data_IF_070156544631
#
_entry.id   IF_070156544631
#
_cell.length_a   1.000
_cell.length_b   1.000
_cell.length_c   1.000
_cell.angle_alpha   90.00
_cell.angle_beta   90.00
_cell.angle_gamma   90.00
#
_symmetry.space_group_name_H-M   'P 1'
#
loop_
_entity.id
_entity.type
_entity.pdbx_description
1 polymer ?
2 non-polymer ?
3 non-polymer ?
4 water ?
#
# COMPACT_ATOMS: atom_id res chain seq x y z
N UNK A 12 22.91 14.57 -6.24
CA UNK A 12 23.86 13.77 -7.08
C UNK A 12 23.16 12.53 -7.66
N UNK A 13 23.61 11.34 -7.25
CA UNK A 13 22.84 10.08 -7.41
C UNK A 13 22.49 9.66 -8.87
N UNK A 14 23.34 10.02 -9.83
CA UNK A 14 23.07 9.72 -11.24
C UNK A 14 23.18 8.23 -11.61
N UNK A 15 24.19 7.54 -11.10
CA UNK A 15 24.31 6.11 -11.38
C UNK A 15 23.36 5.27 -10.54
N UNK A 16 22.99 5.78 -9.37
CA UNK A 16 22.02 5.10 -8.52
C UNK A 16 20.62 5.15 -9.13
N UNK A 17 20.27 6.29 -9.73
CA UNK A 17 19.00 6.43 -10.46
C UNK A 17 18.91 5.40 -11.60
N UNK A 18 19.93 5.37 -12.44
CA UNK A 18 20.04 4.36 -13.51
C UNK A 18 19.90 2.93 -12.95
N UNK A 19 20.57 2.66 -11.84
CA UNK A 19 20.46 1.40 -11.13
C UNK A 19 19.02 1.13 -10.69
N UNK A 20 18.41 2.13 -10.04
CA UNK A 20 17.03 1.99 -9.55
C UNK A 20 16.02 1.67 -10.66
N UNK A 21 16.19 2.29 -11.83
CA UNK A 21 15.31 2.00 -12.96
C UNK A 21 15.53 0.60 -13.54
N UNK A 22 16.78 0.14 -13.53
CA UNK A 22 17.10 -1.22 -13.98
C UNK A 22 16.45 -2.27 -13.11
N UNK A 23 16.52 -2.10 -11.78
CA UNK A 23 15.88 -3.03 -10.85
C UNK A 23 14.35 -2.90 -10.94
N UNK A 24 13.87 -1.67 -11.09
CA UNK A 24 12.44 -1.40 -11.29
C UNK A 24 11.83 -2.23 -12.40
N UNK A 25 12.56 -2.34 -13.53
CA UNK A 25 12.05 -3.03 -14.69
C UNK A 25 12.02 -4.55 -14.55
N UNK A 26 12.88 -5.07 -13.68
CA UNK A 26 12.97 -6.51 -13.41
C UNK A 26 11.97 -6.98 -12.35
N UNK A 27 11.44 -6.04 -11.56
CA UNK A 27 10.56 -6.38 -10.42
C UNK A 27 9.09 -6.08 -10.65
N UNK A 28 8.78 -5.15 -11.57
CA UNK A 28 7.40 -4.79 -11.84
C UNK A 28 6.63 -5.90 -12.56
N UNK A 29 5.33 -6.00 -12.27
CA UNK A 29 4.49 -7.00 -12.89
C UNK A 29 4.54 -6.89 -14.42
N UNK A 30 4.84 -7.99 -15.09
CA UNK A 30 4.79 -8.05 -16.54
C UNK A 30 3.36 -7.94 -17.04
N UNK A 31 3.21 -7.43 -18.26
CA UNK A 31 1.91 -7.40 -18.95
C UNK A 31 1.28 -8.79 -19.02
N UNK A 32 2.13 -9.80 -19.27
CA UNK A 32 1.73 -11.19 -19.23
C UNK A 32 0.91 -11.46 -17.96
N UNK A 33 1.51 -11.19 -16.80
CA UNK A 33 0.86 -11.49 -15.53
C UNK A 33 -0.34 -10.60 -15.25
N UNK A 34 -0.25 -9.32 -15.61
CA UNK A 34 -1.36 -8.40 -15.42
C UNK A 34 -2.59 -8.95 -16.13
N UNK A 35 -2.39 -9.33 -17.39
CA UNK A 35 -3.44 -9.89 -18.23
C UNK A 35 -4.01 -11.21 -17.71
N UNK A 36 -3.19 -11.98 -17.01
CA UNK A 36 -3.67 -13.24 -16.43
C UNK A 36 -4.52 -12.97 -15.20
N UNK A 37 -4.08 -12.04 -14.36
CA UNK A 37 -4.84 -11.60 -13.21
C UNK A 37 -6.21 -11.02 -13.61
N UNK A 38 -6.24 -10.29 -14.72
CA UNK A 38 -7.47 -9.65 -15.20
C UNK A 38 -8.47 -10.67 -15.77
N UNK A 39 -7.95 -11.69 -16.45
CA UNK A 39 -8.73 -12.84 -16.86
C UNK A 39 -9.32 -13.61 -15.65
N UNK A 40 -8.53 -13.74 -14.58
CA UNK A 40 -8.97 -14.40 -13.35
C UNK A 40 -10.16 -13.69 -12.69
N UNK A 41 -10.08 -12.35 -12.69
CA UNK A 41 -11.15 -11.49 -12.20
C UNK A 41 -12.43 -11.58 -13.05
N UNK A 42 -12.28 -11.68 -14.36
CA UNK A 42 -13.44 -11.86 -15.25
C UNK A 42 -14.16 -13.19 -14.99
N UNK A 43 -13.37 -14.24 -14.80
CA UNK A 43 -13.88 -15.55 -14.38
C UNK A 43 -14.64 -15.48 -13.03
N UNK A 44 -14.07 -14.78 -12.06
CA UNK A 44 -14.67 -14.65 -10.74
C UNK A 44 -15.97 -13.85 -10.78
N UNK A 45 -16.09 -12.98 -11.78
CA UNK A 45 -17.29 -12.16 -11.95
C UNK A 45 -18.48 -12.97 -12.46
N UNK A 46 -18.21 -13.88 -13.40
CA UNK A 46 -19.23 -14.77 -13.96
C UNK A 46 -19.80 -15.70 -12.89
N UNK A 47 -18.95 -16.13 -11.96
CA UNK A 47 -19.40 -16.94 -10.83
C UNK A 47 -20.28 -16.11 -9.91
N UNK A 48 -19.94 -14.84 -9.72
CA UNK A 48 -20.74 -13.96 -8.89
C UNK A 48 -22.11 -13.69 -9.54
N UNK A 49 -22.11 -13.38 -10.83
CA UNK A 49 -23.35 -13.26 -11.59
C UNK A 49 -24.30 -14.44 -11.35
N UNK A 50 -23.79 -15.65 -11.56
CA UNK A 50 -24.58 -16.87 -11.42
C UNK A 50 -25.39 -17.01 -10.13
N UNK A 51 -24.98 -16.31 -9.09
CA UNK A 51 -25.64 -16.42 -7.78
C UNK A 51 -26.23 -15.11 -7.23
N UNK A 52 -25.91 -13.99 -7.89
CA UNK A 52 -26.40 -12.67 -7.49
C UNK A 52 -26.21 -11.67 -8.63
N UNK A 53 -27.32 -11.24 -9.26
CA UNK A 53 -27.18 -10.37 -10.43
C UNK A 53 -26.78 -8.92 -10.11
N UNK A 54 -27.19 -8.41 -8.94
CA UNK A 54 -26.95 -6.99 -8.58
C UNK A 54 -25.58 -6.73 -7.93
N UNK A 55 -25.03 -7.72 -7.23
CA UNK A 55 -23.70 -7.64 -6.60
C UNK A 55 -22.60 -7.47 -7.64
N UNK A 56 -21.53 -6.80 -7.22
CA UNK A 56 -20.48 -6.31 -8.12
C UNK A 56 -19.09 -6.59 -7.52
N UNK A 57 -18.19 -7.14 -8.33
CA UNK A 57 -16.90 -7.56 -7.82
C UNK A 57 -15.81 -6.58 -8.22
N UNK A 58 -15.24 -5.89 -7.23
CA UNK A 58 -14.28 -4.80 -7.51
C UNK A 58 -12.86 -5.21 -7.11
N UNK A 59 -11.87 -4.66 -7.80
CA UNK A 59 -10.46 -4.88 -7.44
C UNK A 59 -9.92 -3.68 -6.69
N UNK A 60 -9.03 -3.93 -5.73
CA UNK A 60 -8.36 -2.86 -4.99
C UNK A 60 -6.93 -3.25 -4.61
N UNK A 61 -6.16 -2.28 -4.14
CA UNK A 61 -4.76 -2.50 -3.82
C UNK A 61 -3.85 -2.57 -5.04
N UNK A 62 -2.71 -3.24 -4.87
CA UNK A 62 -1.63 -3.30 -5.88
C UNK A 62 -2.08 -3.24 -7.33
N UNK A 63 -2.76 -4.28 -7.78
CA UNK A 63 -3.11 -4.44 -9.19
C UNK A 63 -3.92 -3.26 -9.71
N UNK A 64 -4.83 -2.78 -8.87
CA UNK A 64 -5.71 -1.68 -9.22
C UNK A 64 -4.98 -0.34 -9.29
N UNK A 65 -4.08 -0.11 -8.33
CA UNK A 65 -3.34 1.14 -8.19
C UNK A 65 -2.04 1.18 -9.03
N UNK A 66 -1.65 0.01 -9.53
CA UNK A 66 -0.50 -0.10 -10.41
C UNK A 66 0.82 -0.06 -9.65
N UNK A 67 0.81 -0.63 -8.45
CA UNK A 67 2.00 -0.74 -7.62
C UNK A 67 2.37 -2.20 -7.38
N UNK A 68 2.23 -3.01 -8.42
CA UNK A 68 2.37 -4.45 -8.29
C UNK A 68 3.76 -4.95 -8.67
N UNK A 69 4.39 -5.65 -7.74
CA UNK A 69 5.56 -6.46 -8.03
C UNK A 69 5.15 -7.72 -8.81
N UNK A 70 6.14 -8.51 -9.22
CA UNK A 70 5.90 -9.80 -9.81
C UNK A 70 5.39 -10.75 -8.72
N UNK A 71 4.66 -11.78 -9.13
CA UNK A 71 4.16 -12.79 -8.21
C UNK A 71 3.23 -12.16 -7.18
N UNK A 72 2.27 -11.41 -7.69
CA UNK A 72 1.45 -10.54 -6.88
C UNK A 72 0.17 -11.23 -6.45
N UNK A 73 -0.21 -10.98 -5.19
CA UNK A 73 -1.52 -11.37 -4.65
C UNK A 73 -2.64 -10.46 -5.17
N UNK A 74 -3.89 -10.81 -4.87
CA UNK A 74 -5.06 -10.15 -5.44
C UNK A 74 -6.05 -9.76 -4.35
N UNK A 75 -6.48 -8.51 -4.38
CA UNK A 75 -7.39 -7.98 -3.39
C UNK A 75 -8.71 -7.57 -4.02
N UNK A 76 -9.75 -8.35 -3.76
CA UNK A 76 -11.09 -8.07 -4.31
C UNK A 76 -12.14 -7.79 -3.25
N UNK A 77 -13.19 -7.08 -3.66
CA UNK A 77 -14.28 -6.72 -2.77
C UNK A 77 -15.63 -6.82 -3.48
N UNK A 78 -16.53 -7.62 -2.93
CA UNK A 78 -17.89 -7.71 -3.42
C UNK A 78 -18.69 -6.54 -2.86
N UNK A 79 -19.22 -5.70 -3.76
CA UNK A 79 -20.19 -4.66 -3.41
C UNK A 79 -21.62 -5.13 -3.63
N UNK A 80 -22.49 -4.78 -2.70
CA UNK A 80 -23.89 -5.17 -2.78
C UNK A 80 -24.73 -4.31 -1.86
N UNK A 81 -26.05 -4.44 -1.97
CA UNK A 81 -27.00 -3.70 -1.14
C UNK A 81 -26.75 -4.00 0.34
N UNK A 82 -26.61 -2.95 1.14
CA UNK A 82 -26.27 -3.10 2.57
C UNK A 82 -27.38 -3.80 3.38
N UNK A 83 -28.61 -3.78 2.86
CA UNK A 83 -29.75 -4.46 3.48
C UNK A 83 -29.73 -6.00 3.29
N UNK A 84 -28.85 -6.48 2.40
CA UNK A 84 -28.60 -7.92 2.26
C UNK A 84 -27.61 -8.39 3.32
N UNK A 85 -27.90 -9.53 3.94
CA UNK A 85 -26.95 -10.21 4.82
C UNK A 85 -25.73 -10.65 4.02
N UNK A 86 -24.56 -10.14 4.40
CA UNK A 86 -23.32 -10.38 3.65
C UNK A 86 -22.75 -11.79 3.80
N UNK A 87 -23.12 -12.49 4.87
CA UNK A 87 -22.63 -13.86 5.06
C UNK A 87 -23.36 -14.84 4.13
N UNK A 88 -24.63 -14.54 3.87
CA UNK A 88 -25.48 -15.36 3.03
C UNK A 88 -24.96 -15.46 1.60
N UNK A 89 -24.77 -14.33 0.92
CA UNK A 89 -24.23 -14.39 -0.44
C UNK A 89 -22.75 -14.78 -0.41
N UNK A 90 -22.05 -14.48 0.69
CA UNK A 90 -20.64 -14.85 0.82
C UNK A 90 -20.48 -16.36 0.75
N UNK A 91 -21.41 -17.07 1.38
CA UNK A 91 -21.36 -18.52 1.41
C UNK A 91 -21.75 -19.10 0.07
N UNK A 92 -22.74 -18.49 -0.58
CA UNK A 92 -23.18 -18.88 -1.91
C UNK A 92 -22.06 -18.67 -2.95
N UNK A 93 -21.39 -17.53 -2.86
CA UNK A 93 -20.25 -17.22 -3.69
C UNK A 93 -19.11 -18.23 -3.47
N UNK A 94 -18.82 -18.53 -2.20
CA UNK A 94 -17.83 -19.56 -1.82
C UNK A 94 -18.16 -20.93 -2.42
N UNK A 95 -19.40 -21.38 -2.24
CA UNK A 95 -19.85 -22.63 -2.83
C UNK A 95 -19.69 -22.71 -4.36
N UNK A 96 -19.94 -21.62 -5.07
CA UNK A 96 -19.72 -21.57 -6.53
C UNK A 96 -18.26 -21.66 -6.91
N UNK A 97 -17.39 -21.06 -6.10
CA UNK A 97 -15.96 -21.04 -6.37
C UNK A 97 -15.35 -22.42 -6.20
N UNK A 98 -15.74 -23.12 -5.13
CA UNK A 98 -15.31 -24.50 -4.97
C UNK A 98 -15.78 -25.27 -6.20
N UNK A 99 -17.09 -25.24 -6.47
CA UNK A 99 -17.68 -25.90 -7.64
C UNK A 99 -16.97 -25.58 -8.96
N UNK A 100 -16.56 -24.34 -9.16
CA UNK A 100 -15.87 -23.95 -10.39
C UNK A 100 -14.38 -24.32 -10.38
N UNK A 101 -13.91 -24.86 -9.25
CA UNK A 101 -12.59 -25.46 -9.19
C UNK A 101 -11.53 -24.73 -8.40
N UNK A 102 -11.88 -23.59 -7.82
CA UNK A 102 -10.95 -22.86 -6.96
C UNK A 102 -10.90 -23.52 -5.61
N UNK A 103 -9.77 -23.38 -4.92
CA UNK A 103 -9.57 -23.92 -3.57
C UNK A 103 -9.33 -22.79 -2.60
N UNK A 104 -10.02 -22.79 -1.48
CA UNK A 104 -9.84 -21.73 -0.51
C UNK A 104 -10.61 -21.91 0.77
N UNK A 105 -10.61 -20.87 1.59
CA UNK A 105 -11.28 -20.90 2.87
C UNK A 105 -12.39 -19.86 2.96
N UNK A 106 -13.48 -20.24 3.61
CA UNK A 106 -14.50 -19.29 4.02
C UNK A 106 -14.41 -19.13 5.52
N UNK A 107 -14.11 -17.90 5.95
CA UNK A 107 -14.05 -17.58 7.36
C UNK A 107 -14.83 -16.29 7.64
N UNK A 108 -15.13 -16.04 8.90
CA UNK A 108 -15.72 -14.78 9.31
C UNK A 108 -14.99 -14.27 10.55
N UNK A 109 -14.34 -13.11 10.42
CA UNK A 109 -13.68 -12.47 11.56
C UNK A 109 -14.60 -11.38 12.11
N UNK A 110 -15.12 -11.61 13.31
CA UNK A 110 -16.12 -10.74 13.94
C UNK A 110 -17.46 -10.70 13.19
N UNK A 111 -17.71 -9.65 12.43
CA UNK A 111 -18.94 -9.52 11.66
C UNK A 111 -18.63 -9.54 10.16
N UNK A 112 -17.34 -9.61 9.87
CA UNK A 112 -16.77 -9.48 8.53
C UNK A 112 -16.51 -10.85 7.87
N UNK A 113 -17.32 -11.23 6.87
CA UNK A 113 -17.05 -12.48 6.15
C UNK A 113 -15.94 -12.33 5.09
N UNK A 114 -15.04 -13.31 5.02
CA UNK A 114 -13.88 -13.28 4.11
C UNK A 114 -13.74 -14.59 3.34
N UNK A 115 -13.37 -14.50 2.06
CA UNK A 115 -12.97 -15.67 1.29
C UNK A 115 -11.51 -15.57 0.89
N UNK A 116 -10.73 -16.59 1.21
CA UNK A 116 -9.31 -16.61 0.84
C UNK A 116 -9.05 -17.76 -0.12
N UNK A 117 -8.85 -17.45 -1.40
CA UNK A 117 -8.53 -18.48 -2.39
C UNK A 117 -7.02 -18.68 -2.49
N UNK A 118 -6.60 -19.95 -2.60
CA UNK A 118 -5.18 -20.35 -2.51
C UNK A 118 -4.63 -21.08 -3.75
N UNK A 119 -5.50 -21.69 -4.55
CA UNK A 119 -5.06 -22.42 -5.74
C UNK A 119 -6.12 -22.37 -6.85
N UNK A 120 -6.00 -23.25 -7.85
CA UNK A 120 -6.88 -23.23 -9.03
C UNK A 120 -6.86 -24.54 -9.84
N UNK A 121 -7.60 -25.54 -9.37
CA UNK A 121 -7.58 -26.88 -9.99
C UNK A 121 -8.33 -26.95 -11.32
N UNK A 127 0.35 -24.12 -10.18
CA UNK A 127 0.75 -23.91 -8.79
C UNK A 127 -0.25 -23.04 -7.99
N UNK A 128 0.13 -21.79 -7.71
CA UNK A 128 -0.55 -20.96 -6.70
C UNK A 128 -1.15 -19.64 -7.18
N UNK A 129 -2.46 -19.55 -7.05
CA UNK A 129 -3.25 -18.35 -7.30
C UNK A 129 -3.75 -17.87 -5.94
N UNK A 130 -3.35 -16.68 -5.50
CA UNK A 130 -3.68 -16.20 -4.15
C UNK A 130 -4.46 -14.87 -4.15
N UNK A 131 -5.65 -14.91 -3.56
CA UNK A 131 -6.64 -13.86 -3.76
C UNK A 131 -7.64 -13.75 -2.60
N UNK A 132 -7.73 -12.57 -1.98
CA UNK A 132 -8.70 -12.35 -0.90
C UNK A 132 -9.96 -11.65 -1.40
N UNK A 133 -11.10 -12.02 -0.82
CA UNK A 133 -12.40 -11.44 -1.17
C UNK A 133 -13.09 -10.96 0.09
N UNK A 134 -13.27 -9.64 0.17
CA UNK A 134 -13.97 -9.01 1.28
C UNK A 134 -15.38 -8.66 0.83
N UNK A 135 -16.26 -8.38 1.79
CA UNK A 135 -17.65 -8.04 1.46
C UNK A 135 -18.03 -6.69 2.05
N UNK A 136 -18.47 -5.81 1.17
CA UNK A 136 -18.76 -4.40 1.48
C UNK A 136 -17.63 -3.62 2.15
N UNK A 137 -16.39 -4.03 1.87
CA UNK A 137 -15.19 -3.33 2.30
C UNK A 137 -15.01 -2.03 1.52
N UNK A 138 -15.96 -1.11 1.71
CA UNK A 138 -15.99 0.13 0.93
C UNK A 138 -14.77 1.04 1.13
N UNK A 139 -14.16 1.00 2.32
CA UNK A 139 -12.99 1.83 2.66
C UNK A 139 -11.68 1.50 1.91
N UNK A 140 -11.39 0.22 1.70
CA UNK A 140 -10.26 -0.24 0.87
C UNK A 140 -10.32 0.31 -0.55
N UNK A 141 -11.54 0.35 -1.12
CA UNK A 141 -11.74 0.93 -2.44
C UNK A 141 -11.21 2.38 -2.46
N UNK A 142 -11.60 3.15 -1.46
CA UNK A 142 -11.18 4.54 -1.37
C UNK A 142 -9.68 4.72 -1.11
N UNK A 143 -9.10 3.88 -0.23
CA UNK A 143 -7.65 3.84 -0.01
C UNK A 143 -6.92 3.68 -1.33
N UNK A 144 -7.43 2.79 -2.17
CA UNK A 144 -6.84 2.53 -3.49
C UNK A 144 -7.08 3.68 -4.48
N UNK A 145 -8.27 4.29 -4.43
CA UNK A 145 -8.56 5.51 -5.21
C UNK A 145 -7.52 6.61 -4.94
N UNK A 146 -7.28 6.92 -3.67
CA UNK A 146 -6.27 7.88 -3.26
C UNK A 146 -4.90 7.56 -3.85
N UNK A 147 -4.39 6.35 -3.60
CA UNK A 147 -3.08 5.97 -4.09
C UNK A 147 -3.03 5.89 -5.61
N UNK A 148 -4.13 5.50 -6.27
CA UNK A 148 -4.20 5.52 -7.73
C UNK A 148 -4.03 6.94 -8.24
N UNK A 149 -4.71 7.88 -7.59
CA UNK A 149 -4.63 9.27 -7.97
C UNK A 149 -3.21 9.81 -7.84
N UNK A 150 -2.56 9.48 -6.73
CA UNK A 150 -1.18 9.94 -6.49
C UNK A 150 -0.22 9.37 -7.52
N UNK A 151 -0.42 8.10 -7.88
CA UNK A 151 0.34 7.44 -8.94
C UNK A 151 0.24 8.23 -10.26
N UNK A 152 -0.97 8.66 -10.63
CA UNK A 152 -1.17 9.45 -11.85
C UNK A 152 -0.61 10.88 -11.78
N UNK A 153 -0.32 11.37 -10.57
CA UNK A 153 0.10 12.76 -10.40
C UNK A 153 1.59 13.00 -10.65
N UNK A 154 2.40 11.95 -10.50
CA UNK A 154 3.85 12.03 -10.69
C UNK A 154 4.45 10.65 -10.98
N UNK A 155 5.17 10.55 -12.09
CA UNK A 155 5.69 9.28 -12.57
C UNK A 155 6.75 8.62 -11.67
N UNK A 156 7.35 9.39 -10.77
CA UNK A 156 8.36 8.83 -9.84
C UNK A 156 7.81 7.95 -8.67
N UNK A 157 6.53 8.12 -8.33
CA UNK A 157 5.96 7.39 -7.20
C UNK A 157 5.98 5.87 -7.37
N UNK A 158 5.54 5.40 -8.53
CA UNK A 158 5.40 3.97 -8.79
C UNK A 158 6.72 3.17 -8.62
N UNK A 159 7.79 3.55 -9.37
CA UNK A 159 9.07 2.86 -9.16
C UNK A 159 9.62 3.00 -7.74
N UNK A 160 9.45 4.18 -7.14
CA UNK A 160 9.86 4.38 -5.74
C UNK A 160 9.19 3.38 -4.82
N UNK A 161 7.86 3.27 -4.91
CA UNK A 161 7.10 2.34 -4.08
C UNK A 161 7.58 0.92 -4.32
N UNK A 162 7.76 0.53 -5.58
CA UNK A 162 8.14 -0.86 -5.89
C UNK A 162 9.51 -1.24 -5.36
N UNK A 163 10.44 -0.30 -5.38
CA UNK A 163 11.77 -0.52 -4.84
C UNK A 163 11.74 -0.66 -3.33
N UNK A 164 11.01 0.23 -2.68
CA UNK A 164 10.84 0.18 -1.22
C UNK A 164 10.20 -1.14 -0.80
N UNK A 165 9.15 -1.57 -1.50
CA UNK A 165 8.54 -2.87 -1.19
C UNK A 165 9.51 -4.02 -1.45
N UNK A 166 10.25 -3.96 -2.55
CA UNK A 166 11.27 -4.97 -2.83
C UNK A 166 12.33 -5.03 -1.72
N UNK A 167 12.81 -3.86 -1.30
CA UNK A 167 13.82 -3.75 -0.25
C UNK A 167 13.32 -4.30 1.09
N UNK A 168 12.10 -3.92 1.47
CA UNK A 168 11.47 -4.38 2.71
C UNK A 168 11.29 -5.90 2.80
N UNK A 169 10.91 -6.53 1.68
CA UNK A 169 10.81 -7.98 1.58
C UNK A 169 12.16 -8.68 1.72
N UNK A 170 13.18 -8.15 1.06
CA UNK A 170 14.51 -8.75 1.10
C UNK A 170 15.13 -8.61 2.50
N UNK A 171 14.64 -7.64 3.27
CA UNK A 171 15.21 -7.39 4.60
C UNK A 171 14.39 -8.03 5.74
N UNK A 172 13.41 -8.84 5.34
CA UNK A 172 12.52 -9.50 6.28
C UNK A 172 11.91 -8.49 7.23
N UNK A 173 11.57 -7.31 6.71
CA UNK A 173 10.91 -6.29 7.52
C UNK A 173 9.52 -5.97 6.95
N UNK A 174 8.97 -6.93 6.22
CA UNK A 174 7.68 -6.80 5.57
C UNK A 174 6.77 -7.98 5.97
N UNK A 175 6.69 -8.24 7.28
CA UNK A 175 5.88 -9.33 7.80
C UNK A 175 5.00 -8.87 8.97
N UNK A 176 3.72 -8.55 8.69
CA UNK A 176 2.77 -8.10 9.74
C UNK A 176 2.58 -9.13 10.86
N UNK A 177 2.68 -10.42 10.52
CA UNK A 177 2.43 -11.49 11.47
C UNK A 177 3.61 -11.72 12.40
N UNK A 178 4.76 -11.18 12.02
CA UNK A 178 5.99 -11.38 12.76
C UNK A 178 6.59 -10.07 13.25
N UNK A 179 5.74 -9.09 13.53
CA UNK A 179 6.20 -7.89 14.20
C UNK A 179 6.78 -6.81 13.30
N UNK A 180 6.77 -7.03 11.99
CA UNK A 180 7.12 -5.91 11.09
C UNK A 180 5.91 -5.30 10.36
N UNK A 181 6.16 -4.67 9.21
CA UNK A 181 5.19 -3.76 8.61
C UNK A 181 4.59 -4.25 7.30
N UNK A 182 3.30 -4.01 7.09
CA UNK A 182 2.68 -4.34 5.81
C UNK A 182 3.13 -3.43 4.67
N UNK A 183 3.04 -3.92 3.43
CA UNK A 183 3.37 -3.11 2.27
C UNK A 183 2.58 -1.81 2.19
N UNK A 184 1.29 -1.88 2.53
CA UNK A 184 0.45 -0.68 2.57
C UNK A 184 1.03 0.36 3.51
N UNK A 185 1.56 -0.11 4.65
CA UNK A 185 2.22 0.74 5.63
C UNK A 185 3.42 1.45 5.02
N UNK A 186 4.24 0.70 4.29
CA UNK A 186 5.42 1.26 3.64
C UNK A 186 5.06 2.27 2.58
N UNK A 187 3.95 2.01 1.88
CA UNK A 187 3.45 2.92 0.87
C UNK A 187 3.10 4.23 1.55
N UNK A 188 2.35 4.16 2.65
CA UNK A 188 2.00 5.37 3.40
C UNK A 188 3.23 6.11 3.91
N UNK A 189 4.24 5.38 4.40
CA UNK A 189 5.52 5.99 4.78
C UNK A 189 6.20 6.72 3.61
N UNK A 190 6.08 6.17 2.39
CA UNK A 190 6.57 6.85 1.20
C UNK A 190 5.77 8.14 0.94
N UNK A 191 4.45 8.01 0.77
CA UNK A 191 3.59 9.14 0.53
C UNK A 191 3.80 10.22 1.58
N UNK A 192 3.83 9.81 2.84
CA UNK A 192 4.03 10.76 3.89
C UNK A 192 5.33 11.53 3.69
N UNK A 193 6.39 10.81 3.29
CA UNK A 193 7.66 11.47 2.99
C UNK A 193 7.55 12.44 1.82
N UNK A 194 6.89 12.04 0.75
CA UNK A 194 6.79 12.88 -0.44
C UNK A 194 5.87 14.09 -0.29
N UNK A 195 4.98 14.06 0.69
CA UNK A 195 4.00 15.14 0.90
C UNK A 195 4.45 16.13 1.99
N UNK A 196 4.73 15.62 3.18
CA UNK A 196 4.99 16.45 4.37
C UNK A 196 6.48 16.62 4.76
N UNK A 197 7.37 15.83 4.16
CA UNK A 197 8.80 15.93 4.47
C UNK A 197 9.58 16.64 3.37
N UNK A 198 9.69 16.02 2.19
CA UNK A 198 10.55 16.59 1.16
C UNK A 198 10.13 18.03 0.82
N UNK A 199 11.12 18.89 0.60
CA UNK A 199 10.88 20.27 0.21
C UNK A 199 11.71 20.52 -1.03
N UNK A 200 11.08 21.01 -2.12
CA UNK A 200 9.64 21.24 -2.24
C UNK A 200 8.85 19.95 -2.12
N UNK A 201 7.56 20.04 -1.81
CA UNK A 201 6.74 18.82 -1.77
C UNK A 201 6.74 18.16 -3.15
N UNK A 202 6.70 16.83 -3.18
CA UNK A 202 6.55 16.14 -4.46
C UNK A 202 5.08 16.17 -4.84
N UNK A 203 4.21 16.01 -3.84
CA UNK A 203 2.77 16.00 -4.02
C UNK A 203 2.15 16.98 -3.05
N UNK A 204 0.92 17.47 -3.35
CA UNK A 204 0.15 18.19 -2.31
C UNK A 204 -0.61 17.17 -1.45
N UNK A 205 -1.25 17.62 -0.37
CA UNK A 205 -2.10 16.73 0.44
C UNK A 205 -3.51 16.79 -0.12
N UNK A 206 -3.89 15.79 -0.89
CA UNK A 206 -5.20 15.78 -1.56
C UNK A 206 -6.38 15.79 -0.59
N UNK A 207 -6.17 15.29 0.63
CA UNK A 207 -7.22 15.22 1.63
C UNK A 207 -7.52 16.59 2.24
N UNK A 208 -6.48 17.43 2.37
CA UNK A 208 -6.61 18.76 2.97
C UNK A 208 -6.77 19.88 1.95
N UNK A 209 -6.85 19.50 0.67
CA UNK A 209 -7.05 20.45 -0.41
C UNK A 209 -8.28 21.35 -0.14
N UNK A 210 -8.16 22.66 -0.43
CA UNK A 210 -9.29 23.58 -0.37
C UNK A 210 -10.45 23.08 -1.22
N UNK A 211 -10.13 22.37 -2.30
CA UNK A 211 -11.12 21.85 -3.27
C UNK A 211 -11.83 20.57 -2.81
N UNK A 212 -11.33 19.96 -1.75
CA UNK A 212 -11.85 18.69 -1.28
C UNK A 212 -13.30 18.78 -0.78
N UNK A 213 -14.17 17.94 -1.34
CA UNK A 213 -15.55 17.78 -0.87
C UNK A 213 -15.66 16.56 0.04
N UNK A 214 -16.36 16.76 1.15
CA UNK A 214 -16.63 15.70 2.11
C UNK A 214 -17.45 14.56 1.49
N UNK A 215 -17.12 13.33 1.87
CA UNK A 215 -17.85 12.15 1.46
C UNK A 215 -17.76 11.11 2.58
N UNK A 216 -18.89 10.88 3.26
CA UNK A 216 -18.93 9.94 4.37
C UNK A 216 -19.32 8.54 3.91
N UNK A 217 -18.44 7.59 4.18
CA UNK A 217 -18.67 6.18 3.89
C UNK A 217 -18.31 5.46 5.19
N UNK A 218 -19.22 4.59 5.63
CA UNK A 218 -19.03 3.81 6.87
C UNK A 218 -18.48 4.61 8.04
N UNK A 219 -18.99 5.83 8.22
CA UNK A 219 -18.58 6.71 9.30
C UNK A 219 -17.28 7.49 9.12
N UNK A 220 -16.58 7.34 8.00
CA UNK A 220 -15.35 8.13 7.78
C UNK A 220 -15.42 9.05 6.55
N UNK A 221 -14.73 10.19 6.64
CA UNK A 221 -14.60 11.07 5.47
C UNK A 221 -13.52 10.55 4.52
N UNK A 222 -13.96 10.13 3.34
CA UNK A 222 -13.07 9.56 2.34
C UNK A 222 -12.83 10.52 1.16
N UNK A 223 -13.40 11.72 1.26
CA UNK A 223 -13.22 12.72 0.24
C UNK A 223 -11.80 13.25 0.10
N UNK A 224 -11.42 13.56 -1.14
CA UNK A 224 -10.18 14.25 -1.47
C UNK A 224 -10.33 14.86 -2.86
N UNK A 225 -9.48 15.84 -3.15
CA UNK A 225 -9.45 16.50 -4.46
C UNK A 225 -9.05 15.47 -5.54
N UNK A 226 -10.00 15.11 -6.40
CA UNK A 226 -9.72 14.14 -7.45
C UNK A 226 -9.80 14.72 -8.85
N UNK A 227 -10.04 16.02 -8.93
CA UNK A 227 -9.93 16.78 -10.18
C UNK A 227 -8.44 16.82 -10.46
N UNK A 228 -7.92 15.71 -10.98
CA UNK A 228 -6.49 15.51 -11.11
C UNK A 228 -5.86 16.37 -12.19
N UNK A 229 -6.65 16.71 -13.21
CA UNK A 229 -6.13 17.46 -14.34
C UNK A 229 -5.85 18.93 -14.00
N UNK A 230 -6.32 19.39 -12.84
CA UNK A 230 -6.23 20.81 -12.47
C UNK A 230 -5.00 21.15 -11.62
N UNK A 231 -4.33 20.13 -11.11
CA UNK A 231 -3.21 20.31 -10.18
C UNK A 231 -1.88 20.62 -10.88
N UNK A 232 -1.20 21.72 -10.47
CA UNK A 232 0.13 22.01 -10.98
C UNK A 232 1.09 20.85 -10.69
N UNK A 233 2.01 20.55 -11.65
CA UNK A 233 3.03 19.51 -11.42
C UNK A 233 4.01 19.89 -10.30
N UNK A 234 4.62 18.89 -9.68
CA UNK A 234 5.59 19.09 -8.60
C UNK A 234 6.66 20.12 -8.96
N UNK A 235 7.05 20.96 -8.00
CA UNK A 235 8.16 21.88 -8.18
C UNK A 235 9.44 21.30 -7.58
N UNK A 236 9.43 19.97 -7.43
CA UNK A 236 10.58 19.23 -6.97
C UNK A 236 11.11 18.37 -8.12
N UNK A 237 12.38 18.58 -8.46
CA UNK A 237 12.99 17.96 -9.64
C UNK A 237 14.10 16.96 -9.28
N UNK A 238 13.97 16.33 -8.12
CA UNK A 238 14.92 15.30 -7.67
C UNK A 238 14.73 14.00 -8.43
N UNK A 239 15.85 13.39 -8.82
CA UNK A 239 15.84 12.09 -9.47
C UNK A 239 15.32 11.02 -8.50
N UNK A 240 14.88 9.89 -9.06
CA UNK A 240 14.38 8.78 -8.27
C UNK A 240 15.36 8.36 -7.17
N UNK A 241 16.66 8.41 -7.48
CA UNK A 241 17.70 8.05 -6.55
C UNK A 241 17.79 8.98 -5.36
N UNK A 242 17.62 10.29 -5.59
CA UNK A 242 17.68 11.27 -4.48
C UNK A 242 16.52 11.08 -3.55
N UNK A 243 15.33 10.88 -4.12
CA UNK A 243 14.11 10.67 -3.34
C UNK A 243 14.27 9.50 -2.40
N UNK A 244 14.78 8.40 -2.94
CA UNK A 244 14.99 7.19 -2.21
C UNK A 244 15.96 7.38 -1.07
N UNK A 245 17.05 8.09 -1.34
CA UNK A 245 18.07 8.37 -0.36
C UNK A 245 17.50 9.31 0.69
N UNK A 246 16.69 10.27 0.25
CA UNK A 246 15.95 11.13 1.16
C UNK A 246 15.04 10.35 2.11
N UNK A 247 14.28 9.41 1.53
CA UNK A 247 13.32 8.58 2.26
C UNK A 247 14.01 7.76 3.34
N UNK A 248 15.09 7.09 2.96
CA UNK A 248 15.82 6.24 3.90
C UNK A 248 16.44 7.13 4.97
N UNK A 249 17.01 8.26 4.55
CA UNK A 249 17.60 9.22 5.48
C UNK A 249 16.59 9.68 6.53
N UNK A 250 15.39 10.02 6.08
CA UNK A 250 14.39 10.55 7.01
C UNK A 250 13.93 9.56 8.10
N UNK A 251 13.64 8.31 7.73
CA UNK A 251 13.22 7.30 8.72
C UNK A 251 14.37 6.72 9.57
N UNK A 252 15.60 6.82 9.07
CA UNK A 252 16.77 6.42 9.82
C UNK A 252 17.16 7.42 10.93
N UNK A 253 17.14 8.71 10.59
CA UNK A 253 17.84 9.73 11.39
C UNK A 253 16.98 10.85 11.94
N UNK A 254 15.87 11.15 11.26
CA UNK A 254 15.10 12.34 11.58
C UNK A 254 13.75 12.04 12.23
N UNK A 255 13.01 11.08 11.67
CA UNK A 255 11.69 10.73 12.19
C UNK A 255 11.85 10.14 13.57
N UNK A 256 10.90 10.46 14.47
CA UNK A 256 10.98 10.01 15.86
C UNK A 256 9.77 9.12 16.23
N UNK A 257 9.94 7.79 16.12
CA UNK A 257 8.91 6.74 16.22
C UNK A 257 8.22 6.57 17.58
N UNK A 258 8.83 7.09 18.64
CA UNK A 258 8.26 6.96 19.97
C UNK A 258 7.27 8.09 20.26
N UNK A 259 7.59 9.28 19.77
CA UNK A 259 6.78 10.48 19.99
C UNK A 259 5.73 10.67 18.90
N UNK A 260 6.16 10.49 17.65
CA UNK A 260 5.44 10.98 16.48
C UNK A 260 4.53 9.96 15.82
N UNK A 261 3.62 10.43 14.96
CA UNK A 261 2.65 9.61 14.23
C UNK A 261 2.71 9.99 12.75
N UNK A 262 2.89 9.02 11.85
CA UNK A 262 2.73 9.29 10.41
C UNK A 262 1.25 9.62 10.14
N UNK A 263 0.99 10.82 9.63
CA UNK A 263 -0.39 11.32 9.43
C UNK A 263 -0.57 12.02 8.06
N UNK A 264 -1.81 12.05 7.59
CA UNK A 264 -2.21 12.80 6.40
C UNK A 264 -3.31 13.82 6.72
N UNK A 265 -3.58 14.00 8.02
CA UNK A 265 -4.66 14.87 8.50
C UNK A 265 -4.20 16.20 9.13
N UNK A 266 -2.91 16.53 9.03
CA UNK A 266 -2.40 17.81 9.52
C UNK A 266 -1.67 18.55 8.42
N UNK A 267 -1.90 19.86 8.28
CA UNK A 267 -1.24 20.59 7.20
C UNK A 267 0.29 20.53 7.28
N UNK A 268 0.84 20.37 8.49
CA UNK A 268 2.29 20.34 8.66
C UNK A 268 2.85 18.95 9.02
N UNK A 269 2.01 17.92 8.94
CA UNK A 269 2.42 16.54 9.22
C UNK A 269 2.86 16.25 10.65
N UNK A 270 2.62 17.19 11.56
CA UNK A 270 2.97 17.02 12.97
C UNK A 270 1.78 16.44 13.73
N UNK A 271 2.00 15.29 14.37
CA UNK A 271 0.99 14.65 15.22
C UNK A 271 1.66 13.80 16.28
N UNK A 272 1.40 14.10 17.55
CA UNK A 272 1.97 13.32 18.63
C UNK A 272 1.05 12.17 18.98
N UNK A 273 1.67 11.06 19.38
CA UNK A 273 0.97 9.89 19.87
C UNK A 273 -0.02 10.21 20.98
N UNK A 274 0.27 11.20 21.82
CA UNK A 274 -0.65 11.55 22.93
C UNK A 274 -1.96 12.19 22.48
N UNK A 275 -1.90 13.14 21.54
CA UNK A 275 -3.10 13.78 20.99
C UNK A 275 -4.04 12.73 20.48
N UNK A 276 -3.45 11.69 19.92
CA UNK A 276 -4.17 10.60 19.30
C UNK A 276 -4.58 9.55 20.35
N UNK A 277 -3.94 9.59 21.52
CA UNK A 277 -4.19 8.63 22.58
C UNK A 277 -3.56 7.28 22.28
N UNK A 278 -2.37 7.33 21.69
CA UNK A 278 -1.71 6.15 21.15
C UNK A 278 -0.39 5.89 21.88
N UNK A 279 -0.49 5.60 23.18
CA UNK A 279 0.70 5.35 24.02
C UNK A 279 1.50 4.13 23.55
N UNK A 295 -1.31 -2.35 19.69
CA UNK A 295 -0.15 -1.66 20.27
C UNK A 295 0.33 -0.53 19.34
N UNK A 296 1.13 0.40 19.88
CA UNK A 296 1.50 1.62 19.17
C UNK A 296 3.02 1.91 19.20
N UNK A 297 3.82 0.86 19.00
CA UNK A 297 5.29 0.99 18.89
C UNK A 297 5.65 1.82 17.65
N UNK A 298 5.02 1.50 16.52
CA UNK A 298 5.05 2.33 15.33
C UNK A 298 3.64 2.79 14.99
N UNK A 299 3.46 4.10 14.81
CA UNK A 299 2.15 4.69 14.64
C UNK A 299 1.97 5.39 13.29
N UNK A 300 1.08 4.83 12.47
CA UNK A 300 0.71 5.39 11.18
C UNK A 300 -0.81 5.45 11.13
N UNK A 301 -1.35 6.67 11.13
CA UNK A 301 -2.78 6.89 11.03
C UNK A 301 -3.24 6.66 9.61
N UNK A 302 -4.11 5.69 9.38
CA UNK A 302 -4.71 5.51 8.05
C UNK A 302 -5.30 6.86 7.59
N UNK A 303 -5.16 7.19 6.30
CA UNK A 303 -5.71 8.50 5.92
C UNK A 303 -7.23 8.60 6.15
N UNK A 304 -7.97 7.55 5.83
CA UNK A 304 -9.44 7.60 5.90
C UNK A 304 -10.00 6.97 7.17
N UNK A 305 -9.61 5.75 7.47
CA UNK A 305 -9.99 5.13 8.72
C UNK A 305 -9.03 5.64 9.80
N UNK A 306 -9.27 6.86 10.29
CA UNK A 306 -8.31 7.52 11.17
C UNK A 306 -8.22 6.89 12.55
N UNK A 307 -9.09 5.92 12.82
CA UNK A 307 -9.05 5.23 14.11
C UNK A 307 -8.17 3.98 14.07
N UNK A 308 -7.61 3.68 12.88
CA UNK A 308 -6.79 2.49 12.65
C UNK A 308 -5.32 2.82 12.54
N UNK A 309 -4.52 2.22 13.40
CA UNK A 309 -3.08 2.30 13.31
C UNK A 309 -2.54 1.28 12.30
N UNK A 310 -2.09 1.74 11.13
CA UNK A 310 -1.64 0.80 10.11
C UNK A 310 -0.41 0.00 10.55
N UNK A 311 0.44 0.63 11.37
CA UNK A 311 1.61 -0.06 11.92
C UNK A 311 1.39 -0.74 13.27
N UNK A 312 0.15 -1.17 13.54
CA UNK A 312 -0.18 -1.82 14.80
C UNK A 312 0.45 -3.22 15.00
N UNK A 313 0.92 -3.80 13.91
CA UNK A 313 1.51 -5.12 13.92
C UNK A 313 3.00 -5.03 14.28
N UNK A 314 3.53 -3.82 14.30
CA UNK A 314 4.95 -3.62 14.58
C UNK A 314 5.33 -3.88 16.05
N UNK A 315 6.19 -4.87 16.27
CA UNK A 315 6.62 -5.18 17.61
C UNK A 315 7.80 -4.29 17.99
N UNK A 316 8.30 -4.44 19.21
CA UNK A 316 9.43 -3.65 19.65
C UNK A 316 10.73 -4.07 18.96
N UNK A 317 10.85 -5.36 18.67
CA UNK A 317 12.02 -5.92 18.00
C UNK A 317 11.91 -5.69 16.52
N UNK A 318 10.66 -5.66 16.04
CA UNK A 318 10.35 -5.39 14.65
C UNK A 318 10.82 -4.00 14.31
N UNK A 319 10.42 -3.03 15.13
CA UNK A 319 10.83 -1.64 14.91
C UNK A 319 12.35 -1.47 14.95
N UNK A 320 13.02 -2.16 15.86
CA UNK A 320 14.46 -2.05 15.94
C UNK A 320 15.14 -2.48 14.63
N UNK A 321 14.71 -3.61 14.07
CA UNK A 321 15.22 -4.09 12.77
C UNK A 321 14.83 -3.18 11.61
N UNK A 322 13.65 -2.57 11.68
CA UNK A 322 13.22 -1.64 10.63
C UNK A 322 14.14 -0.41 10.58
N UNK A 323 14.40 0.19 11.75
CA UNK A 323 15.24 1.38 11.84
C UNK A 323 16.65 1.04 11.40
N UNK A 324 17.17 -0.09 11.90
CA UNK A 324 18.50 -0.55 11.57
C UNK A 324 18.72 -0.68 10.08
N UNK A 325 17.68 -1.13 9.38
CA UNK A 325 17.75 -1.31 7.95
C UNK A 325 17.66 0.03 7.23
N UNK A 326 16.80 0.91 7.74
CA UNK A 326 16.78 2.28 7.29
C UNK A 326 18.14 2.96 7.38
N UNK A 327 18.85 2.75 8.48
CA UNK A 327 20.16 3.35 8.68
C UNK A 327 21.19 2.77 7.72
N UNK A 328 21.22 1.44 7.60
CA UNK A 328 22.14 0.74 6.69
C UNK A 328 21.98 1.21 5.24
N UNK A 329 20.72 1.35 4.81
CA UNK A 329 20.40 1.90 3.51
C UNK A 329 21.04 3.28 3.28
N UNK A 330 20.88 4.17 4.26
CA UNK A 330 21.52 5.49 4.25
C UNK A 330 23.05 5.42 4.23
N UNK A 331 23.63 4.63 5.13
CA UNK A 331 25.07 4.44 5.19
C UNK A 331 25.61 3.98 3.83
N UNK A 332 24.91 3.03 3.21
CA UNK A 332 25.29 2.53 1.89
C UNK A 332 25.31 3.60 0.80
N UNK A 333 24.27 4.41 0.73
CA UNK A 333 24.13 5.43 -0.30
C UNK A 333 25.03 6.66 -0.06
N UNK A 334 25.62 6.74 1.13
CA UNK A 334 26.64 7.76 1.42
C UNK A 334 28.04 7.26 1.08
N UNK A 335 28.20 5.94 1.03
CA UNK A 335 29.50 5.26 0.88
C UNK A 335 30.45 5.92 -0.11
N UNK A 336 31.69 6.11 0.34
CA UNK A 336 32.75 6.75 -0.45
C UNK A 336 33.50 5.74 -1.30
N UNK A 337 33.28 4.45 -1.01
CA UNK A 337 33.99 3.36 -1.66
C UNK A 337 33.80 3.29 -3.18
N UNK A 338 34.64 2.48 -3.79
CA UNK A 338 34.64 2.20 -5.22
C UNK A 338 35.12 0.75 -5.25
N UNK A 339 34.30 -0.19 -5.76
CA UNK A 339 32.95 0.01 -6.31
C UNK A 339 31.90 0.16 -5.19
N UNK A 340 30.97 1.10 -5.36
CA UNK A 340 29.88 1.26 -4.39
C UNK A 340 28.75 0.23 -4.66
N UNK A 341 28.55 -0.74 -3.73
CA UNK A 341 27.70 -1.89 -4.02
C UNK A 341 26.20 -1.66 -3.79
N UNK A 342 25.56 -0.95 -4.71
CA UNK A 342 24.11 -0.70 -4.64
C UNK A 342 23.26 -1.97 -4.57
N UNK A 343 23.76 -3.06 -5.15
CA UNK A 343 23.07 -4.35 -5.18
C UNK A 343 22.73 -4.86 -3.78
N UNK A 344 23.59 -4.52 -2.81
CA UNK A 344 23.46 -5.00 -1.44
C UNK A 344 22.24 -4.41 -0.77
N UNK A 345 21.68 -3.36 -1.38
CA UNK A 345 20.41 -2.79 -0.95
C UNK A 345 19.30 -3.85 -1.01
N UNK A 346 19.44 -4.81 -1.92
CA UNK A 346 18.42 -5.83 -2.13
C UNK A 346 18.90 -7.24 -1.83
N UNK A 347 20.00 -7.37 -1.11
CA UNK A 347 20.42 -8.69 -0.69
C UNK A 347 19.56 -9.08 0.49
N UNK A 348 19.23 -10.36 0.59
CA UNK A 348 18.41 -10.84 1.70
C UNK A 348 19.21 -10.64 2.98
N UNK A 349 18.68 -9.85 3.91
CA UNK A 349 19.45 -9.49 5.12
C UNK A 349 20.01 -10.72 5.83
X LIG B 1 1.44 -5.99 -2.00
X LIG B 1 2.11 -6.03 -3.33
X LIG B 1 2.37 -6.64 -0.81
X LIG B 1 0.00 -6.77 -1.94
X LIG B 1 -0.42 -3.98 -1.58
X LIG B 1 -0.62 -2.73 -2.39
X LIG B 1 -1.31 -5.25 -2.14
X LIG B 1 1.11 -4.49 -1.60
X LIG B 1 -1.60 -4.82 0.83
X LIG B 1 -0.93 -4.73 2.32
X LIG B 1 -1.54 -6.16 0.14
X LIG B 1 -0.72 -3.77 0.00
X LIG B 1 -3.10 -4.21 0.98
X LIG B 1 -3.61 -3.18 0.10
X LIG B 1 -5.01 -2.68 0.50
X LIG B 1 -5.64 -3.50 1.54
X LIG B 1 -4.89 -1.26 1.05
X LIG B 1 -5.82 -1.24 2.25
X LIG B 1 -7.13 -0.82 1.84
X LIG B 1 -5.86 -2.68 2.73
X LIG B 1 -4.86 -2.91 3.84
X LIG B 1 -3.70 -3.56 3.75
X LIG B 1 -3.10 -3.55 4.95
X LIG B 1 -3.89 -2.88 5.80
X LIG B 1 -3.75 -2.60 7.10
X LIG B 1 -2.63 -3.03 7.70
X LIG B 1 -4.70 -1.89 7.76
X LIG B 1 -5.85 -1.48 7.06
X LIG B 1 -5.97 -1.80 5.71
X LIG B 1 -4.98 -2.49 5.11
X LIG C 1 -2.15 -7.23 -1.69
#
# INVERSE_FOLDING_TARGET
GSHMSYQKVPNSHKEFTKFCYEVYNEIKISDKEFKEKRAALDTLRLCLKRISPDAELVAFGSLESGLALKNSDMDLCVLMDSRVQSDTIALQFYEELIAEGFEGKFLQRARIPIIKLTSDTKNGFGASFQCDIGFNNRLAIHNTLLLSSYTKLDARLKPMVLLVKHWAKRKQINSPYFGTLSSYGYVLMVLYYLIHVIKPPVFPNLLLSPLKQEKIVDGFDVGFDDKLEDIPPSQNYSSLGSLLHGFFRFYAYKFEPREKVVTFRRPDGYLTKQEKGWTSATEHTGSADQIIKDRYILAIEDPFEISHNVGRTVSSSGLYRIRGEFMAASRLLNSRSYPIPYDSLFEEA
3AT PG O1G O2G O3G PB O1B O2B O3B PA O1A O2A O3A O5' C5' C4' O4' C3' C2' O2' C1' N9 C8 N7 C5 C6 N6 N1 C2 N3 C4
MG MG
#
